data_IF_133659668985
#
_entry.id   IF_133659668985
#
_cell.length_a   1.000
_cell.length_b   1.000
_cell.length_c   1.000
_cell.angle_alpha   90.00
_cell.angle_beta   90.00
_cell.angle_gamma   90.00
#
_symmetry.space_group_name_H-M   'P 1'
#
loop_
_entity.id
_entity.type
_entity.pdbx_description
1 polymer ?
#
# COMPACT_ATOMS: atom_id res chain seq x y z
N UNK A 1 -4.44 38.06 10.11
CA UNK A 1 -4.25 36.96 11.05
C UNK A 1 -3.10 35.76 11.22
N UNK A 2 -2.20 35.85 11.61
CA UNK A 2 -1.27 34.33 11.54
C UNK A 2 -2.29 33.23 11.76
N UNK A 3 -2.37 32.58 10.87
CA UNK A 3 -2.60 31.18 11.34
C UNK A 3 -1.85 30.36 12.00
N UNK A 4 -2.53 29.48 13.30
CA UNK A 4 -2.06 28.40 13.93
C UNK A 4 -0.77 27.66 13.64
N UNK A 5 0.40 27.51 13.71
CA UNK A 5 1.07 26.52 13.21
C UNK A 5 0.67 24.56 13.04
N UNK A 6 -0.25 24.28 13.93
CA UNK A 6 -0.72 23.30 13.41
C UNK A 6 -1.45 23.12 12.09
N UNK A 7 -2.79 24.30 12.57
CA UNK A 7 -3.67 24.62 11.24
C UNK A 7 -2.99 24.92 9.70
N UNK A 8 -2.08 25.41 9.85
CA UNK A 8 -1.03 25.99 8.73
C UNK A 8 -0.38 24.34 8.13
N UNK A 9 0.16 23.54 9.29
CA UNK A 9 1.07 22.06 9.14
C UNK A 9 -0.08 21.48 8.51
N UNK A 10 -1.23 21.39 9.16
CA UNK A 10 -2.68 20.11 8.39
C UNK A 10 -2.99 20.85 6.81
N UNK A 11 -3.32 21.87 6.83
CA UNK A 11 -3.50 22.68 5.05
C UNK A 11 -2.14 21.89 4.58
N UNK A 12 -1.02 22.17 4.93
CA UNK A 12 0.22 21.72 4.17
C UNK A 12 0.19 20.49 3.49
N UNK A 13 0.35 19.42 4.62
CA UNK A 13 -0.44 18.16 4.43
C UNK A 13 -1.40 17.71 3.40
N UNK A 14 -2.64 18.64 3.57
CA UNK A 14 -3.52 18.46 2.88
C UNK A 14 -3.19 18.65 1.15
N UNK A 15 -2.47 19.62 1.17
CA UNK A 15 -1.74 20.07 -0.16
C UNK A 15 -0.82 19.17 -0.59
N UNK A 16 0.00 18.65 0.18
CA UNK A 16 0.93 17.71 -0.40
C UNK A 16 0.17 16.02 -1.43
N UNK A 17 -0.94 15.53 0.01
CA UNK A 17 -1.49 14.82 -0.92
C UNK A 17 -1.93 14.71 -1.66
N UNK A 18 -2.94 15.79 -1.81
CA UNK A 18 -3.77 16.29 -3.53
C UNK A 18 -2.54 16.20 -4.53
N UNK A 19 -1.71 16.78 -4.48
CA UNK A 19 -0.73 16.87 -5.36
C UNK A 19 0.10 15.91 -5.48
N UNK A 20 0.41 14.79 -4.74
CA UNK A 20 1.09 13.45 -4.62
C UNK A 20 0.55 12.66 -5.72
N UNK A 21 -0.96 12.94 -5.22
CA UNK A 21 -2.09 11.79 -5.73
C UNK A 21 -1.69 11.99 -7.34
N UNK A 22 -1.74 13.66 -7.66
CA UNK A 22 -2.02 13.72 -9.22
C UNK A 22 -1.23 13.84 -10.16
N UNK A 23 0.80 13.44 -9.26
CA UNK A 23 1.53 13.39 -10.44
C UNK A 23 1.78 11.85 -10.33
N UNK A 24 1.16 11.16 -9.29
CA UNK A 24 1.30 9.52 -9.20
C UNK A 24 0.40 9.20 -10.53
N UNK A 25 -1.13 9.47 -10.79
CA UNK A 25 -1.87 9.32 -11.44
C UNK A 25 -1.13 9.44 -12.76
N UNK A 26 -0.22 10.66 -13.36
CA UNK A 26 0.37 11.39 -14.27
C UNK A 26 1.11 10.24 -14.78
N UNK A 27 1.71 9.94 -13.56
CA UNK A 27 2.89 9.10 -13.95
C UNK A 27 2.09 7.50 -14.15
N UNK A 28 1.55 7.07 -13.78
CA UNK A 28 0.97 6.01 -14.11
C UNK A 28 0.43 5.71 -15.72
N UNK A 29 0.05 6.80 -16.08
CA UNK A 29 -1.00 7.27 -17.17
C UNK A 29 -0.07 7.06 -18.38
N UNK A 30 1.48 8.09 -17.87
CA UNK A 30 2.20 8.14 -19.16
C UNK A 30 3.12 6.80 -19.09
N UNK A 31 3.43 5.71 -18.10
CA UNK A 31 3.79 4.53 -17.72
C UNK A 31 3.22 3.22 -18.92
N UNK A 32 2.08 3.40 -18.60
CA UNK A 32 1.22 3.10 -19.42
C UNK A 32 0.98 2.76 -20.86
N UNK A 33 0.79 3.75 -21.37
CA UNK A 33 0.87 4.48 -22.60
C UNK A 33 2.41 4.15 -23.63
N UNK A 34 3.07 4.13 -23.11
CA UNK A 34 4.33 4.14 -23.59
C UNK A 34 4.97 2.58 -23.56
N UNK A 35 5.77 2.08 -24.64
CA UNK A 35 6.42 0.88 -25.07
C UNK A 35 7.55 0.64 -23.85
N UNK A 36 7.80 -0.12 -23.16
CA UNK A 36 8.92 -0.32 -22.26
C UNK A 36 10.56 -0.23 -23.20
N UNK A 37 11.15 0.19 -22.84
CA UNK A 37 12.41 0.93 -23.25
C UNK A 37 13.04 -0.78 -23.80
N UNK A 38 13.99 -1.41 -24.45
CA UNK A 38 14.84 -2.26 -24.66
C UNK A 38 15.31 -2.40 -23.60
N UNK A 39 15.75 -3.68 -22.91
CA UNK A 39 16.33 -4.39 -22.08
C UNK A 39 16.04 -4.14 -20.70
N UNK A 40 15.09 -3.11 -20.44
CA UNK A 40 14.17 -2.76 -19.10
C UNK A 40 13.56 -4.83 -18.38
N UNK A 41 13.48 -4.32 -17.13
CA UNK A 41 12.46 -5.64 -16.69
C UNK A 41 11.34 -5.90 -17.18
N UNK A 42 10.48 -4.94 -17.67
CA UNK A 42 9.44 -5.53 -18.68
C UNK A 42 9.95 -5.91 -19.90
N UNK A 43 10.63 -5.16 -20.60
CA UNK A 43 11.08 -5.94 -21.78
C UNK A 43 11.71 -7.52 -21.93
N UNK A 44 12.37 -7.82 -21.12
CA UNK A 44 12.85 -9.07 -20.33
C UNK A 44 11.91 -9.90 -20.32
N UNK A 45 10.97 -9.33 -19.46
CA UNK A 45 9.71 -10.11 -19.60
C UNK A 45 8.82 -10.48 -20.04
N UNK A 46 8.22 -9.55 -20.89
CA UNK A 46 7.67 -10.37 -22.38
C UNK A 46 8.53 -10.51 -23.27
N UNK A 47 9.64 -10.70 -23.30
CA UNK A 47 10.53 -11.71 -24.03
C UNK A 47 10.80 -12.86 -23.77
N UNK A 48 11.59 -12.79 -22.53
CA UNK A 48 10.95 -14.81 -21.24
C UNK A 48 9.57 -15.40 -22.04
N UNK A 49 8.45 -14.74 -21.82
CA UNK A 49 7.38 -15.15 -21.97
C UNK A 49 7.17 -15.94 -22.91
N UNK A 50 7.10 -15.04 -24.37
CA UNK A 50 7.09 -15.49 -25.23
C UNK A 50 8.34 -16.83 -26.33
N UNK A 51 9.03 -16.89 -25.11
CA UNK A 51 10.51 -17.84 -25.23
C UNK A 51 9.20 -19.07 -24.15
N UNK A 52 8.41 -19.27 -23.49
CA UNK A 52 8.21 -20.40 -22.82
C UNK A 52 7.15 -21.54 -23.52
N UNK A 53 6.77 -22.30 -23.13
CA UNK A 53 5.45 -23.32 -23.21
C UNK A 53 4.48 -22.82 -23.01
N UNK A 54 3.40 -22.73 -24.21
CA UNK A 54 2.00 -22.12 -23.51
C UNK A 54 2.00 -20.64 -23.15
N UNK A 55 2.98 -19.86 -24.11
CA UNK A 55 2.99 -18.53 -23.95
C UNK A 55 1.74 -17.79 -23.91
N UNK A 56 1.06 -18.24 -24.85
CA UNK A 56 -0.42 -17.60 -24.56
C UNK A 56 -0.93 -17.68 -23.16
N UNK A 57 -1.38 -18.43 -22.88
CA UNK A 57 -1.64 -18.65 -21.36
C UNK A 57 -1.08 -17.85 -20.39
N UNK A 58 0.10 -18.34 -20.66
CA UNK A 58 1.10 -16.88 -19.42
C UNK A 58 0.79 -15.82 -19.41
N UNK A 59 0.57 -15.40 -21.08
CA UNK A 59 0.62 -14.17 -21.52
C UNK A 59 -0.73 -13.49 -20.60
N UNK A 60 -1.96 -14.35 -20.64
CA UNK A 60 -2.94 -13.97 -19.85
C UNK A 60 -2.82 -14.07 -18.32
N UNK A 61 -2.26 -14.94 -18.12
CA UNK A 61 -1.77 -14.61 -16.27
C UNK A 61 -1.20 -13.40 -16.39
N UNK A 62 -0.12 -13.48 -17.13
CA UNK A 62 0.63 -12.24 -16.60
C UNK A 62 -0.13 -10.41 -16.89
N UNK A 63 -1.22 -10.87 -17.56
CA UNK A 63 -1.54 -9.24 -18.01
C UNK A 63 -3.00 -8.85 -16.79
N UNK A 64 -3.47 -10.35 -16.43
CA UNK A 64 -4.23 -10.24 -14.97
C UNK A 64 -3.24 -10.12 -14.18
N UNK A 65 -2.09 -10.60 -13.54
CA UNK A 65 -1.11 -9.88 -12.85
C UNK A 65 -0.87 -8.48 -12.62
N UNK A 66 -0.41 -8.23 -14.01
CA UNK A 66 -0.32 -6.84 -14.57
C UNK A 66 -1.48 -5.33 -14.13
N UNK A 67 -2.33 -6.16 -14.22
CA UNK A 67 -3.93 -5.24 -13.88
C UNK A 67 -4.57 -5.20 -12.49
N UNK A 68 -3.77 -6.41 -11.53
CA UNK A 68 -4.02 -6.32 -10.20
C UNK A 68 -2.71 -5.39 -9.52
N UNK A 69 -1.62 -5.53 -10.10
CA UNK A 69 -0.48 -4.17 -9.38
C UNK A 69 -1.43 -2.83 -10.64
N UNK A 70 -1.47 -2.83 -11.41
CA UNK A 70 -2.62 -1.38 -11.74
C UNK A 70 -3.74 -1.22 -10.99
N UNK A 71 -4.39 -2.12 -9.99
CA UNK A 71 -5.46 -1.63 -9.32
C UNK A 71 -5.00 -1.50 -8.23
N UNK A 72 -3.97 -1.82 -7.45
CA UNK A 72 -3.28 -1.69 -6.35
C UNK A 72 -2.41 -0.09 -6.34
N UNK A 73 -2.09 0.34 -7.29
CA UNK A 73 -1.52 1.23 -7.64
C UNK A 73 -2.17 2.89 -8.26
N UNK A 74 -3.52 2.49 -8.17
CA UNK A 74 -4.70 3.11 -8.16
C UNK A 74 -5.58 3.47 -6.87
N UNK A 75 -5.26 2.03 -5.97
CA UNK A 75 -5.87 2.71 -4.77
C UNK A 75 -4.70 3.40 -4.20
N UNK A 76 -3.59 2.93 -3.94
CA UNK A 76 -2.40 4.40 -3.48
C UNK A 76 -3.08 5.90 -3.63
N UNK A 77 -3.22 6.14 -5.06
CA UNK A 77 -3.44 7.12 -5.54
C UNK A 77 -4.75 7.62 -4.75
N UNK A 78 -6.13 6.93 -4.96
CA UNK A 78 -7.29 7.25 -4.39
C UNK A 78 -7.03 7.33 -2.72
N UNK A 79 -6.41 6.61 -2.11
CA UNK A 79 -5.73 6.68 -0.27
C UNK A 79 -5.08 8.13 -0.29
N UNK A 80 -4.51 8.84 -1.27
CA UNK A 80 -3.77 9.90 -0.99
C UNK A 80 -5.13 10.77 -1.44
N UNK A 81 -5.89 10.96 -2.38
CA UNK A 81 -7.27 11.93 -2.42
C UNK A 81 -7.90 11.80 -1.60
N UNK A 82 -8.44 10.91 -0.91
CA UNK A 82 -9.00 10.36 0.50
C UNK A 82 -8.24 11.52 2.07
N UNK A 83 -7.32 11.22 2.15
CA UNK A 83 -6.83 11.88 3.00
C UNK A 83 -6.33 13.11 2.40
N UNK A 84 -6.41 13.86 1.61
CA UNK A 84 -6.82 14.62 0.97
C UNK A 84 -8.03 15.77 1.50
N UNK A 85 -9.40 15.23 1.42
CA UNK A 85 -10.79 15.28 1.75
C UNK A 85 -11.17 14.97 3.34
N UNK A 86 -10.13 14.24 3.61
CA UNK A 86 -10.12 14.02 5.81
C UNK A 86 -9.34 14.87 6.32
N UNK A 87 -8.68 16.19 5.47
CA UNK A 87 -7.39 17.17 6.05
C UNK A 87 -7.89 17.94 5.48
N UNK A 88 -9.05 18.33 4.78
CA UNK A 88 -10.08 19.40 3.92
C UNK A 88 -9.88 20.43 4.81
N UNK A 89 -10.35 19.99 6.36
CA UNK A 89 -10.88 21.12 7.58
C UNK A 89 -9.97 20.43 8.47
N UNK A 90 -8.91 21.39 8.97
CA UNK A 90 -8.58 21.38 10.06
C UNK A 90 -9.09 21.18 11.37
N UNK A 91 -9.63 21.65 11.53
CA UNK A 91 -10.42 21.86 12.66
C UNK A 91 -11.78 20.40 13.39
N UNK A 92 -12.41 19.19 12.29
CA UNK A 92 -12.78 18.33 12.34
C UNK A 92 -12.15 17.17 11.51
N UNK A 93 -10.64 17.17 11.54
CA UNK A 93 -10.17 15.96 11.31
C UNK A 93 -10.27 14.43 11.90
N UNK A 94 -10.71 13.75 10.96
CA UNK A 94 -11.28 12.23 12.00
C UNK A 94 -9.84 11.77 12.80
N UNK A 95 -10.01 11.56 13.81
CA UNK A 95 -9.15 11.05 14.94
C UNK A 95 -8.27 9.82 14.79
N UNK A 96 -8.69 9.00 13.71
CA UNK A 96 -7.86 7.63 13.36
C UNK A 96 -8.50 7.03 11.82
N UNK A 97 -8.98 7.48 11.30
CA UNK A 97 -9.07 7.66 9.94
C UNK A 97 -8.00 7.35 8.83
N UNK A 98 -7.30 8.53 9.18
CA UNK A 98 -5.90 9.00 8.12
C UNK A 98 -4.81 7.77 8.57
N UNK A 99 -4.73 6.94 9.11
CA UNK A 99 -3.83 6.39 9.84
C UNK A 99 -3.86 4.89 9.24
N UNK A 100 -5.51 4.94 9.01
CA UNK A 100 -6.00 3.64 7.98
C UNK A 100 -6.43 3.36 6.67
N UNK A 101 -6.09 4.72 6.39
CA UNK A 101 -6.17 5.32 4.76
C UNK A 101 -4.53 4.81 4.26
N UNK A 102 -3.44 5.83 5.16
CA UNK A 102 -2.23 5.59 5.61
C UNK A 102 -1.75 3.94 5.16
N UNK A 103 -2.67 3.15 5.68
CA UNK A 103 -2.08 1.88 6.21
C UNK A 103 -1.96 1.30 4.69
N UNK A 104 -3.45 1.12 4.35
CA UNK A 104 -3.97 0.56 2.81
C UNK A 104 -2.63 0.77 1.45
N UNK A 105 -2.79 2.25 1.10
CA UNK A 105 -1.87 2.93 0.54
C UNK A 105 0.16 2.05 0.78
N UNK A 106 0.31 1.81 2.06
CA UNK A 106 1.46 1.36 1.80
C UNK A 106 1.87 0.03 1.80
N UNK A 107 0.44 -0.81 2.25
CA UNK A 107 0.13 -2.31 2.20
C UNK A 107 0.39 -2.53 0.35
N UNK A 108 -0.30 -1.66 -0.52
CA UNK A 108 -0.45 -1.94 -1.86
C UNK A 108 0.76 -1.34 -2.35
N UNK A 109 1.50 -0.21 -1.46
CA UNK A 109 2.45 0.55 -2.38
C UNK A 109 3.83 -1.19 -2.39
N UNK A 110 4.26 -1.53 -0.99
CA UNK A 110 5.28 -2.43 -0.75
C UNK A 110 4.53 -3.97 -1.55
N UNK A 111 3.34 -4.30 -1.94
CA UNK A 111 3.11 -5.31 -3.17
C UNK A 111 3.77 -4.71 -4.05
N UNK A 112 3.56 -3.79 -4.68
CA UNK A 112 3.76 -4.03 -6.65
C UNK A 112 5.02 -3.92 -5.92
N UNK A 113 5.72 -2.70 -5.26
CA UNK A 113 7.47 -3.50 -4.81
C UNK A 113 7.83 -4.69 -5.31
N UNK A 114 7.33 -5.39 -4.28
CA UNK A 114 7.46 -6.90 -4.74
C UNK A 114 6.83 -8.01 -5.98
N UNK A 115 6.35 -7.30 -6.56
CA UNK A 115 5.76 -7.92 -7.70
C UNK A 115 7.07 -7.60 -8.96
N UNK A 116 7.48 -6.03 -9.17
CA UNK A 116 7.85 -5.48 -10.17
C UNK A 116 9.46 -5.08 -9.87
N UNK A 117 10.12 -5.84 -8.78
CA UNK A 117 11.24 -5.98 -8.21
C UNK A 117 12.38 -6.13 -9.43
N UNK A 118 13.22 -5.11 -10.11
CA UNK A 118 13.73 -5.35 -10.71
C UNK A 118 15.28 -5.92 -10.81
N UNK A 119 15.67 -6.42 -9.19
CA UNK A 119 16.64 -7.93 -8.94
C UNK A 119 16.80 -8.99 -9.33
N UNK A 120 15.20 -9.28 -9.15
CA UNK A 120 14.95 -10.92 -9.17
C UNK A 120 14.59 -11.68 -11.06
N UNK A 121 14.81 -12.42 -10.91
CA UNK A 121 14.59 -13.02 -11.80
C UNK A 121 13.05 -12.84 -12.88
N UNK A 122 12.97 -12.78 -14.05
CA UNK A 122 11.60 -12.57 -14.79
C UNK A 122 10.14 -14.08 -14.27
N UNK A 123 10.74 -15.37 -14.32
CA UNK A 123 10.62 -16.50 -13.61
C UNK A 123 10.02 -16.48 -12.34
N UNK A 124 10.93 -15.09 -11.15
CA UNK A 124 10.62 -15.03 -10.09
C UNK A 124 8.95 -13.89 -9.84
N UNK A 125 9.40 -12.67 -10.60
CA UNK A 125 8.12 -11.74 -10.62
C UNK A 125 6.62 -12.72 -11.50
N UNK A 126 7.06 -13.06 -12.30
CA UNK A 126 5.66 -14.12 -12.71
C UNK A 126 5.09 -15.00 -11.82
N UNK A 127 5.91 -15.75 -11.06
CA UNK A 127 5.28 -16.67 -9.88
C UNK A 127 5.03 -15.92 -8.87
N UNK A 128 4.96 -14.56 -8.60
CA UNK A 128 4.87 -14.17 -7.42
C UNK A 128 3.55 -13.02 -7.97
N UNK A 129 3.45 -13.13 -9.29
CA UNK A 129 2.25 -12.40 -9.85
C UNK A 129 0.94 -13.17 -9.44
N UNK A 130 1.33 -14.85 -9.91
CA UNK A 130 0.31 -15.95 -9.98
C UNK A 130 -0.43 -16.02 -8.91
N UNK A 131 1.17 -16.28 -7.64
CA UNK A 131 0.61 -16.40 -6.42
C UNK A 131 -0.28 -15.14 -5.62
N UNK A 132 -0.34 -13.93 -6.14
CA UNK A 132 -1.29 -13.33 -5.93
C UNK A 132 -2.70 -13.01 -6.56
N UNK A 133 -2.96 -14.13 -7.81
CA UNK A 133 -3.96 -14.42 -8.46
C UNK A 133 -4.77 -15.11 -7.57
N UNK A 134 -4.02 -16.40 -7.37
CA UNK A 134 -4.60 -17.41 -6.39
C UNK A 134 -4.91 -16.90 -5.29
N UNK A 135 -4.56 -16.28 -4.31
CA UNK A 135 -4.89 -15.49 -2.95
C UNK A 135 -5.89 -14.96 -2.95
N UNK A 136 -5.84 -14.00 -4.15
CA UNK A 136 -6.93 -13.04 -4.21
C UNK A 136 -8.39 -13.86 -4.99
N UNK A 137 -8.41 -14.84 -6.13
CA UNK A 137 -9.49 -15.86 -5.99
C UNK A 137 -9.64 -16.25 -5.16
N UNK A 138 -9.12 -17.03 -3.92
CA UNK A 138 -10.04 -17.96 -2.62
C UNK A 138 -10.23 -17.06 -2.10
N UNK A 139 -9.49 -15.75 -1.75
CA UNK A 139 -9.80 -14.87 -0.65
C UNK A 139 -11.61 -14.56 -1.25
N UNK A 140 -11.86 -14.28 -2.38
CA UNK A 140 -12.97 -13.43 -3.14
C UNK A 140 -13.78 -14.87 -3.09
N UNK A 141 -13.47 -16.02 -3.21
CA UNK A 141 -14.49 -17.34 -3.61
C UNK A 141 -14.74 -17.00 -2.17
N UNK A 142 -14.16 -17.34 -0.89
CA UNK A 142 -14.26 -17.66 0.88
C UNK A 142 -15.05 -16.25 1.12
N UNK A 143 -14.93 -15.23 0.93
CA UNK A 143 -16.07 -14.21 1.31
C UNK A 143 -17.64 -14.29 0.34
N UNK A 144 -17.05 -14.52 -0.98
CA UNK A 144 -18.50 -14.58 -1.61
C UNK A 144 -19.55 -16.03 -0.93
N UNK A 145 -19.17 -16.60 -0.47
CA UNK A 145 -19.59 -18.03 -0.09
C UNK A 145 -20.04 -17.94 1.44
N UNK A 146 -19.61 -16.77 2.08
CA UNK A 146 -20.20 -16.00 3.19
C UNK A 146 -21.30 -15.61 3.14
N UNK A 147 -21.52 -14.64 2.09
CA UNK A 147 -22.68 -14.08 2.17
C UNK A 147 -23.92 -14.50 2.07
N UNK A 148 -25.26 -13.90 2.82
CA UNK A 148 -26.20 -14.50 2.82
C UNK A 148 -27.38 -14.59 2.23
N UNK A 149 -27.82 -15.48 0.94
CA UNK A 149 -28.70 -14.71 0.13
C UNK A 149 -30.68 -14.33 0.71
N UNK A 150 -30.67 -13.21 0.54
CA UNK A 150 -31.44 -12.46 1.03
C UNK A 150 -32.11 -11.26 0.24
N UNK A 151 -32.97 -10.69 0.06
CA UNK A 151 -33.86 -10.14 -0.57
C UNK A 151 -32.67 -8.87 -1.01
N UNK A 152 -32.48 -8.17 -0.25
CA UNK A 152 -31.43 -6.74 -0.86
C UNK A 152 -30.12 -7.45 -1.39
N UNK A 153 -29.76 -8.51 -1.15
CA UNK A 153 -28.00 -9.11 -1.29
C UNK A 153 -28.26 -10.93 -1.99
N UNK A 154 -28.32 -10.13 -3.15
CA UNK A 154 -28.17 -12.04 -3.91
C UNK A 154 -26.68 -12.04 -3.65
N UNK A 155 -26.88 -13.65 -3.10
CA UNK A 155 -25.31 -14.36 -2.99
C UNK A 155 -24.59 -14.12 -4.13
N UNK A 156 -23.67 -14.28 -4.52
CA UNK A 156 -22.77 -14.36 -5.36
C UNK A 156 -21.69 -15.68 -5.76
N UNK A 157 -21.71 -16.31 -4.92
CA UNK A 157 -20.72 -17.86 -4.42
C UNK A 157 -20.43 -18.18 -5.57
N UNK A 158 -21.46 -18.90 -6.30
CA UNK A 158 -21.04 -19.40 -7.88
C UNK A 158 -20.42 -18.82 -8.36
N UNK A 159 -21.01 -17.55 -8.64
CA UNK A 159 -19.84 -16.77 -9.89
C UNK A 159 -18.32 -16.79 -9.61
N UNK A 160 -18.08 -16.67 -8.38
CA UNK A 160 -16.72 -16.09 -7.71
C UNK A 160 -16.52 -17.64 -7.78
N UNK A 161 -16.94 -18.83 -7.30
CA UNK A 161 -16.34 -20.36 -7.37
C UNK A 161 -16.04 -20.62 -8.63
N UNK A 162 -17.28 -20.01 -9.81
CA UNK A 162 -16.33 -20.37 -11.39
C UNK A 162 -15.54 -19.95 -11.69
N UNK A 163 -15.77 -18.54 -11.39
CA UNK A 163 -14.08 -17.70 -11.52
C UNK A 163 -13.17 -18.34 -11.02
N UNK A 164 -12.73 -18.52 -10.37
CA UNK A 164 -11.43 -19.08 -9.06
C UNK A 164 -10.91 -20.41 -9.65
N UNK A 165 -12.09 -21.29 -10.27
CA UNK A 165 -11.91 -22.76 -10.98
C UNK A 165 -11.29 -22.46 -12.52
N UNK A 166 -11.93 -21.84 -13.19
CA UNK A 166 -11.41 -20.63 -14.34
C UNK A 166 -9.79 -20.71 -14.14
N UNK A 167 -9.57 -19.70 -13.15
CA UNK A 167 -7.85 -19.58 -12.56
C UNK A 167 -7.29 -20.96 -12.48
N UNK A 168 -7.73 -21.55 -12.30
CA UNK A 168 -7.15 -23.00 -11.68
C UNK A 168 -7.18 -23.66 -13.21
N UNK A 169 -8.27 -24.03 -13.89
CA UNK A 169 -7.70 -24.53 -15.00
C UNK A 169 -7.05 -23.99 -16.17
N UNK A 170 -6.94 -22.54 -16.13
CA UNK A 170 -5.87 -21.65 -17.19
C UNK A 170 -4.64 -22.34 -16.22
N UNK A 171 -4.48 -22.11 -15.03
CA UNK A 171 -2.34 -22.87 -14.47
C UNK A 171 -2.80 -23.91 -14.83
N UNK A 172 -3.04 -24.79 -14.95
CA UNK A 172 -2.81 -26.16 -15.78
C UNK A 172 -2.42 -26.21 -16.46
N UNK A 173 -3.40 -25.13 -17.86
CA UNK A 173 -3.16 -25.25 -19.16
C UNK A 173 -1.60 -24.68 -19.63
N UNK A 174 -1.32 -23.78 -18.67
CA UNK A 174 -0.11 -22.78 -18.63
C UNK A 174 1.43 -23.91 -17.97
N UNK A 175 0.82 -24.80 -17.50
CA UNK A 175 1.56 -25.87 -16.89
C UNK A 175 2.45 -24.51 -15.58
N UNK A 176 1.28 -24.56 -14.86
CA UNK A 176 2.02 -23.93 -13.78
C UNK A 176 2.13 -25.24 -12.68
N UNK A 177 2.57 -25.15 -11.43
CA UNK A 177 2.76 -26.12 -10.82
C UNK A 177 2.21 -25.33 -9.31
N UNK A 178 1.40 -25.59 -8.91
CA UNK A 178 0.83 -25.30 -7.74
C UNK A 178 1.62 -26.53 -6.65
N UNK A 179 2.22 -26.11 -5.01
CA UNK A 179 2.87 -27.00 -4.61
C UNK A 179 1.85 -26.64 -3.34
N UNK A 180 1.42 -27.62 -3.23
CA UNK A 180 0.64 -28.30 -1.68
C UNK A 180 1.30 -28.29 -0.55
N UNK A 181 0.99 -27.68 0.64
CA UNK A 181 1.28 -27.80 2.06
C UNK A 181 0.71 -29.43 2.91
N UNK A 182 1.21 -29.14 3.86
CA UNK A 182 0.78 -31.24 4.53
C UNK A 182 -0.76 -31.14 5.02
N UNK A 183 -1.57 -30.32 5.23
CA UNK A 183 -2.70 -29.72 5.09
C UNK A 183 -3.45 -29.89 3.61
N UNK A 184 -2.87 -30.29 2.81
CA UNK A 184 -3.62 -30.30 1.22
C UNK A 184 -3.53 -29.04 0.51
N UNK A 185 -3.37 -27.97 1.17
CA UNK A 185 -3.89 -26.36 0.44
C UNK A 185 -2.81 -25.71 -0.33
N UNK A 186 -2.83 -25.17 -1.06
CA UNK A 186 -1.78 -24.45 -1.91
C UNK A 186 -0.86 -23.68 -0.80
N UNK A 187 0.74 -23.68 -0.78
CA UNK A 187 1.44 -22.97 -0.24
C UNK A 187 2.18 -22.50 -0.91
N UNK A 188 2.46 -22.67 -2.43
CA UNK A 188 3.19 -22.04 -3.25
C UNK A 188 3.25 -22.18 -4.65
N UNK A 189 4.06 -21.43 -5.70
CA UNK A 189 3.88 -21.55 -6.81
C UNK A 189 5.30 -21.62 -7.53
N UNK A 190 5.42 -22.90 -8.79
CA UNK A 190 6.56 -23.40 -9.11
C UNK A 190 6.04 -22.46 -10.88
N UNK A 191 6.70 -21.82 -11.76
CA UNK A 191 6.15 -21.00 -13.21
C UNK A 191 7.19 -22.21 -13.94
N UNK A 192 8.46 -22.48 -13.88
CA UNK A 192 9.44 -23.02 -14.70
C UNK A 192 10.13 -24.14 -13.89
N UNK A 193 10.01 -25.75 -14.67
CA UNK A 193 10.56 -26.65 -14.15
C UNK A 193 11.76 -26.88 -13.34
N UNK A 194 11.99 -27.46 -12.43
CA UNK A 194 13.19 -26.98 -11.39
C UNK A 194 13.35 -25.99 -10.53
N UNK A 195 12.36 -24.42 -11.06
CA UNK A 195 12.69 -23.28 -11.09
C UNK A 195 12.23 -23.15 -9.61
N UNK A 196 12.44 -22.32 -8.48
CA UNK A 196 12.65 -21.39 -7.18
C UNK A 196 10.99 -21.86 -6.78
N UNK A 197 10.26 -21.70 -5.98
CA UNK A 197 8.69 -22.11 -5.32
C UNK A 197 9.02 -20.59 -4.84
N UNK A 198 7.88 -19.53 -5.39
CA UNK A 198 7.32 -18.41 -4.64
C UNK A 198 6.25 -18.72 -3.65
N UNK A 199 5.95 -18.59 -2.22
CA UNK A 199 4.79 -18.39 -1.73
C UNK A 199 3.40 -17.93 -1.74
N UNK A 200 2.63 -18.45 -1.79
CA UNK A 200 1.09 -17.67 -2.34
C UNK A 200 0.57 -16.86 -1.64
N UNK A 201 0.65 -17.44 0.42
CA UNK A 201 0.59 -16.29 1.49
C UNK A 201 1.99 -15.81 1.51
N UNK A 202 1.87 -14.32 1.12
CA UNK A 202 3.25 -13.14 1.74
C UNK A 202 2.53 -12.20 2.85
N UNK A 203 3.12 -12.13 3.95
CA UNK A 203 2.29 -11.33 5.03
C UNK A 203 2.78 -9.81 4.46
N UNK A 204 1.50 -9.04 4.57
CA UNK A 204 2.20 -7.42 4.60
C UNK A 204 3.11 -7.28 5.45
N UNK A 205 2.99 -7.52 6.49
CA UNK A 205 4.25 -7.07 7.99
C UNK A 205 5.46 -7.03 7.33
N UNK A 206 5.76 -7.80 6.30
CA UNK A 206 7.26 -8.52 6.00
C UNK A 206 7.16 -7.67 4.63
N UNK A 207 6.57 -7.27 3.73
CA UNK A 207 6.64 -6.57 2.78
C UNK A 207 7.11 -5.31 2.89
N UNK A 208 6.34 -4.65 4.12
CA UNK A 208 6.56 -3.44 4.36
C UNK A 208 7.65 -3.11 5.17
N UNK A 209 8.10 -3.98 5.79
CA UNK A 209 9.24 -4.28 6.66
C UNK A 209 10.60 -4.37 5.29
N UNK A 210 10.14 -4.59 4.44
CA UNK A 210 11.21 -4.59 3.13
C UNK A 210 11.48 -3.46 2.30
N UNK A 211 10.09 -2.90 2.23
CA UNK A 211 10.13 -1.70 1.36
C UNK A 211 10.39 -0.46 1.94
N UNK A 212 9.74 -0.41 3.22
CA UNK A 212 9.62 0.88 4.47
C UNK A 212 10.96 0.36 5.38
N UNK A 213 12.50 0.40 4.92
CA UNK A 213 13.11 0.26 5.93
C UNK A 213 13.82 1.67 6.31
N UNK A 214 13.61 2.46 5.61
CA UNK A 214 13.73 4.45 6.76
C UNK A 214 12.65 4.41 7.08
N UNK A 215 11.32 3.75 7.05
CA UNK A 215 9.97 4.73 8.27
C UNK A 215 9.86 3.10 9.03
N UNK A 216 11.09 2.49 9.53
CA UNK A 216 11.24 1.87 10.99
C UNK A 216 9.84 2.10 11.82
N UNK A 217 8.94 0.83 11.93
CA UNK A 217 8.08 0.24 12.80
C UNK A 217 6.65 1.27 12.21
N UNK A 218 6.64 1.70 10.97
CA UNK A 218 5.28 2.34 10.14
C UNK A 218 4.38 1.45 10.25
N UNK A 219 4.44 0.22 9.84
CA UNK A 219 3.44 -1.27 9.63
C UNK A 219 3.39 -1.35 11.38
N UNK A 220 3.56 -1.19 12.26
CA UNK A 220 3.01 -1.64 13.72
C UNK A 220 1.96 -0.47 14.32
N UNK A 221 2.96 1.10 13.68
CA UNK A 221 2.15 1.93 13.93
C UNK A 221 0.62 2.40 13.65
N UNK A 222 0.35 2.08 12.14
CA UNK A 222 -0.87 2.15 10.87
C UNK A 222 -1.55 0.51 11.52
N UNK A 223 -0.83 -0.17 11.91
CA UNK A 223 -1.79 -1.43 11.80
C UNK A 223 -2.51 -1.36 13.10
N UNK A 224 -1.86 -0.73 14.57
CA UNK A 224 -2.80 -0.85 15.58
C UNK A 224 -3.52 -0.03 15.32
N UNK A 225 -3.42 1.26 14.81
CA UNK A 225 -5.16 1.88 14.93
C UNK A 225 -5.79 0.95 13.79
N UNK A 226 -5.49 0.23 12.95
CA UNK A 226 -6.89 -0.28 12.13
C UNK A 226 -7.36 -1.57 12.93
N UNK A 227 -6.52 -2.27 14.10
CA UNK A 227 -6.86 -3.29 14.72
C UNK A 227 -7.26 -2.50 15.86
N UNK A 228 -7.60 -1.20 16.43
CA UNK A 228 -8.41 -0.71 17.59
C UNK A 228 -7.31 -1.23 18.53
N UNK A 229 -6.02 -1.09 18.99
CA UNK A 229 -5.28 -1.61 19.76
C UNK A 229 -5.02 -0.70 20.73
N UNK A 230 -5.36 -0.63 22.38
CA UNK A 230 -5.80 0.63 23.21
C UNK A 230 -4.12 1.15 23.09
N UNK A 231 -2.84 0.71 22.83
CA UNK A 231 -1.55 1.58 23.79
C UNK A 231 -1.47 2.11 22.13
N UNK A 232 -2.39 1.89 21.34
CA UNK A 232 -2.10 2.94 19.71
C UNK A 232 -3.26 4.48 19.64
N UNK A 233 -3.99 3.74 20.58
CA UNK A 233 -4.99 4.93 20.67
C UNK A 233 -5.66 5.42 22.04
N UNK A 234 -4.54 5.34 23.44
CA UNK A 234 -4.45 6.48 24.20
C UNK A 234 -4.54 7.74 24.29
N UNK A 235 -3.65 7.93 22.62
CA UNK A 235 -2.67 8.87 22.93
C UNK A 235 -3.74 10.27 21.96
N UNK A 236 -4.39 10.25 21.52
CA UNK A 236 -5.90 11.06 20.99
C UNK A 236 -6.99 11.36 21.88
N UNK A 237 -7.18 10.23 22.63
CA UNK A 237 -8.48 9.94 23.05
C UNK A 237 -8.33 10.20 24.86
N UNK A 238 -8.80 11.14 25.63
CA UNK A 238 -8.47 10.87 27.17
C UNK A 238 -9.70 10.41 27.82
N UNK A 239 -9.82 9.77 28.93
CA UNK A 239 -10.70 9.63 29.84
C UNK A 239 -10.44 10.46 31.21
N UNK A 240 -11.33 11.28 31.62
CA UNK A 240 -10.44 11.85 32.84
C UNK A 240 -11.69 11.91 33.80
N UNK A 241 -12.28 10.61 34.49
CA UNK A 241 -13.34 10.35 35.19
C UNK A 241 -14.66 10.08 34.71
N UNK A 242 -15.65 11.11 34.44
CA UNK A 242 -17.17 10.86 33.89
C UNK A 242 -17.12 11.83 32.47
N UNK A 243 -15.12 12.45 32.08
CA UNK A 243 -15.43 13.00 30.89
C UNK A 243 -14.60 12.29 29.54
N UNK A 244 -14.98 12.34 28.50
CA UNK A 244 -14.26 11.96 27.38
C UNK A 244 -14.06 13.13 26.35
N UNK A 245 -12.81 13.11 26.16
CA UNK A 245 -12.26 13.85 25.06
C UNK A 245 -11.42 13.53 24.33
N UNK A 246 -11.48 13.54 22.95
CA UNK A 246 -10.75 13.17 21.71
C UNK A 246 -10.69 14.22 20.81
N UNK A 247 -9.85 14.35 20.15
CA UNK A 247 -9.08 15.14 18.86
C UNK A 247 -8.02 14.36 18.05
N UNK A 248 -8.02 14.45 17.06
CA UNK A 248 -6.57 14.44 16.23
C UNK A 248 -5.60 15.40 16.43
N UNK A 249 -4.80 13.96 16.62
CA UNK A 249 -2.89 15.09 16.88
C UNK A 249 -2.44 15.75 15.43
N UNK A 250 -2.12 16.66 15.57
CA UNK A 250 -1.70 17.24 13.83
C UNK A 250 -0.56 16.28 13.74
N UNK A 251 0.62 15.96 14.98
CA UNK A 251 1.70 15.16 14.88
C UNK A 251 0.92 13.52 14.44
N UNK A 252 0.63 13.06 14.42
CA UNK A 252 -0.33 11.53 14.30
C UNK A 252 -1.04 11.36 12.96
N UNK A 253 -1.83 12.90 12.20
CA UNK A 253 -2.01 13.03 11.13
C UNK A 253 -0.95 12.94 10.27
N UNK A 254 0.57 13.91 10.58
CA UNK A 254 1.54 14.05 9.88
C UNK A 254 1.95 12.41 9.88
N UNK A 255 2.33 11.68 10.98
CA UNK A 255 2.49 10.38 10.62
C UNK A 255 2.13 9.47 10.07
N UNK A 256 0.98 9.98 9.77
CA UNK A 256 -0.07 9.29 8.50
C UNK A 256 0.17 9.69 7.29
N UNK A 257 0.62 10.80 6.91
CA UNK A 257 0.65 11.37 5.87
C UNK A 257 1.94 10.98 5.06
N UNK A 258 2.87 11.15 6.03
CA UNK A 258 4.51 10.74 5.67
C UNK A 258 4.73 9.34 4.75
N UNK A 259 3.97 8.64 5.54
CA UNK A 259 4.41 6.84 5.15
C UNK A 259 2.97 7.43 3.44
N UNK A 260 2.33 8.06 3.55
CA UNK A 260 1.40 7.91 2.13
C UNK A 260 1.99 8.51 1.01
N UNK A 261 2.92 9.97 1.40
CA UNK A 261 3.36 10.65 0.41
C UNK A 261 4.73 9.29 0.20
N UNK A 262 5.37 8.42 0.58
CA UNK A 262 6.51 7.66 0.38
C UNK A 262 5.77 6.81 -0.43
N UNK A 263 4.48 5.98 0.22
CA UNK A 263 3.58 5.15 -0.84
C UNK A 263 3.60 5.28 -2.30
N UNK A 264 3.03 6.75 -2.35
CA UNK A 264 2.63 7.05 -4.13
C UNK A 264 4.30 6.95 -4.64
N UNK A 265 4.93 7.55 -3.99
CA UNK A 265 6.39 7.96 -5.00
C UNK A 265 6.39 6.60 -5.09
N UNK A 266 7.07 5.29 -4.16
CA UNK A 266 7.32 4.27 -4.17
C UNK A 266 6.76 3.78 -5.76
N UNK A 267 5.10 3.49 -5.35
CA UNK A 267 4.63 2.91 -6.73
C UNK A 267 4.92 3.38 -7.78
N UNK A 268 4.89 4.85 -8.10
CA UNK A 268 5.45 5.48 -9.04
C UNK A 268 6.83 5.05 -9.79
N UNK A 269 7.70 5.09 -8.95
CA UNK A 269 9.20 4.73 -8.92
C UNK A 269 9.35 3.25 -9.22
N UNK A 270 8.82 2.31 -9.12
CA UNK A 270 8.58 0.72 -9.15
C UNK A 270 7.53 0.46 -10.44
N UNK A 271 6.61 1.35 -10.76
CA UNK A 271 5.75 1.38 -12.43
C UNK A 271 7.48 2.09 -13.38
N UNK A 272 7.53 3.22 -12.88
CA UNK A 272 8.93 3.81 -13.97
C UNK A 272 9.78 2.91 -14.37
N UNK A 273 10.66 2.64 -12.98
CA UNK A 273 11.90 1.33 -13.07
C UNK A 273 11.61 0.52 -13.61
N UNK A 274 10.40 -0.43 -13.91
CA UNK A 274 10.04 -1.73 -14.47
C UNK A 274 10.19 -1.57 -16.08
N UNK A 275 10.06 -0.21 -16.32
CA UNK A 275 9.55 0.30 -17.98
C UNK A 275 10.28 0.74 -18.49
N UNK A 276 11.43 1.16 -17.41
CA UNK A 276 12.73 2.51 -17.89
C UNK A 276 12.71 3.49 -18.42
N UNK A 277 11.89 3.77 -17.08
CA UNK A 277 11.54 5.61 -16.65
C UNK A 277 11.81 6.66 -15.45
N UNK A 278 12.76 5.73 -15.12
CA UNK A 278 13.72 6.53 -13.83
C UNK A 278 13.62 7.77 -13.67
N UNK A 279 13.63 8.52 -14.59
CA UNK A 279 14.66 10.19 -15.04
C UNK A 279 13.43 10.96 -14.99
N UNK A 280 11.73 10.55 -14.96
CA UNK A 280 10.72 11.70 -14.97
C UNK A 280 10.51 12.67 -13.57
N UNK A 281 10.46 13.22 -14.76
CA UNK A 281 10.72 15.04 -14.10
C UNK A 281 9.12 15.00 -12.75
N UNK A 282 8.25 13.81 -12.84
CA UNK A 282 7.11 13.52 -11.95
C UNK A 282 7.74 13.07 -10.76
N UNK A 283 8.78 12.30 -10.94
CA UNK A 283 9.32 11.10 -9.38
C UNK A 283 10.22 12.49 -9.13
N UNK A 284 10.81 13.21 -9.45
CA UNK A 284 11.34 14.36 -8.94
C UNK A 284 10.21 15.47 -7.65
N UNK A 285 9.29 15.90 -8.72
CA UNK A 285 8.65 16.09 -7.89
C UNK A 285 8.20 15.71 -6.91
N UNK A 286 7.55 14.43 -6.49
CA UNK A 286 6.96 13.18 -5.49
C UNK A 286 8.15 13.19 -4.40
N UNK A 287 9.52 12.92 -5.31
CA UNK A 287 10.89 13.35 -4.15
C UNK A 287 10.85 14.33 -3.10
N UNK A 288 10.88 15.91 -4.32
CA UNK A 288 10.63 16.92 -3.42
C UNK A 288 9.29 17.28 -2.23
N UNK A 289 8.49 16.35 -2.33
CA UNK A 289 7.12 16.74 -1.81
C UNK A 289 6.97 15.65 -0.57
N UNK A 290 7.71 14.14 -1.23
CA UNK A 290 8.06 14.10 0.55
C UNK A 290 8.92 14.47 1.12
N UNK A 291 10.11 14.63 1.09
CA UNK A 291 10.66 15.36 1.37
C UNK A 291 10.45 16.64 2.58
N UNK A 292 9.42 17.57 1.31
CA UNK A 292 9.03 18.80 2.34
C UNK A 292 7.74 18.51 3.34
N UNK A 293 7.17 17.05 3.43
CA UNK A 293 6.02 16.81 3.97
C UNK A 293 7.33 16.37 6.09
N UNK A 294 8.13 15.74 5.37
CA UNK A 294 8.60 14.98 6.65
C UNK A 294 9.70 15.90 7.31
N UNK A 295 9.79 17.45 6.38
CA UNK A 295 10.66 18.65 7.05
C UNK A 295 9.18 19.37 8.09
N UNK A 296 7.97 19.73 7.02
CA UNK A 296 6.98 19.86 7.95
C UNK A 296 6.61 19.15 9.06
N UNK A 297 6.56 18.00 9.08
CA UNK A 297 6.36 16.97 10.18
C UNK A 297 7.32 17.41 11.27
N UNK A 298 8.83 17.41 11.05
CA UNK A 298 10.06 17.62 11.97
C UNK A 298 9.28 19.22 12.54
N UNK A 299 8.96 20.12 11.83
CA UNK A 299 8.74 21.66 12.52
C UNK A 299 7.71 21.25 13.67
N UNK A 300 7.11 20.69 13.31
CA UNK A 300 5.29 20.59 13.84
C UNK A 300 5.60 19.95 15.46
N UNK A 301 6.78 19.13 14.92
CA UNK A 301 7.22 18.09 16.49
C UNK A 301 8.08 19.43 17.12
N UNK A 302 8.91 20.07 16.91
CA UNK A 302 9.77 21.16 17.09
C UNK A 302 9.04 22.13 18.04
N UNK A 303 7.95 23.07 17.31
CA UNK A 303 6.46 23.62 17.62
C UNK A 303 6.19 23.05 18.73
N UNK A 304 5.54 21.71 18.67
CA UNK A 304 4.61 20.98 20.06
C UNK A 304 5.79 20.86 21.08
N UNK A 305 7.30 20.06 20.80
CA UNK A 305 8.39 20.96 22.07
C UNK A 305 8.78 21.86 22.57
N UNK A 306 8.60 22.94 21.74
CA UNK A 306 7.92 24.65 22.19
C UNK A 306 8.43 25.79 21.89
N UNK A 307 9.85 26.15 22.66
CA UNK A 307 9.87 27.69 22.94
C UNK A 307 10.63 28.65 22.36
N UNK A 308 11.37 27.62 21.12
CA UNK A 308 10.84 27.37 19.89
C UNK A 308 10.85 25.91 19.94
N UNK A 309 11.78 24.92 20.87
CA UNK A 309 12.01 24.17 21.18
C UNK A 309 12.52 23.32 22.38
N UNK A 310 11.56 23.74 23.43
CA UNK A 310 11.86 23.21 24.87
C UNK A 310 10.97 23.95 25.95
N UNK A 311 9.06 23.99 25.33
CA UNK A 311 7.90 24.26 26.33
C UNK A 311 8.20 22.53 26.41
N UNK A 312 8.93 21.49 27.47
CA UNK A 312 9.06 20.43 27.93
C UNK A 312 7.89 19.31 27.77
N UNK A 313 8.38 18.27 27.01
CA UNK A 313 7.19 16.67 27.63
C UNK A 313 7.46 16.69 29.68
N UNK A 314 8.05 17.93 30.49
CA UNK A 314 8.01 17.91 31.94
C UNK A 314 6.83 18.18 32.47
N UNK A 315 5.70 18.34 31.79
CA UNK A 315 4.30 18.70 32.22
C UNK A 315 3.69 17.28 32.35
N UNK A 316 4.05 16.26 31.89
CA UNK A 316 3.31 14.96 32.62
C UNK A 316 4.52 14.46 33.62
N UNK A 317 4.04 14.48 34.62
CA UNK A 317 4.31 14.42 35.75
C UNK A 317 3.47 13.69 36.43
N UNK A 318 3.60 12.13 35.86
CA UNK A 318 3.36 11.26 37.09
C UNK A 318 3.33 11.85 38.36
N UNK A 319 2.41 12.37 39.09
CA UNK A 319 2.21 12.28 40.32
C UNK A 319 1.75 11.23 40.54
N UNK A 320 2.64 9.98 41.17
CA UNK A 320 2.21 8.92 41.54
C UNK A 320 2.37 9.26 43.11
N UNK A 321 1.35 9.68 44.10
CA UNK A 321 1.65 9.42 45.58
C UNK A 321 1.87 8.04 45.82
N UNK A 322 2.97 7.53 46.64
CA UNK A 322 3.14 6.63 47.34
C UNK A 322 1.94 6.31 48.68
#
# INVERSE_FOLDING_TARGET
MTTDPPTAAVRRMQQLCREQADDLRETLERTQETVAAPGTPASRDHARMLSWTRSTDRQDLWSRAAINALHMAVAVGDHLRALSVLLADPDDVPIYTHATVARAAVESAATIMHLTDATVPSAVRFARGVALLITDSDAARRAAAQVPNIGPMKAPGPAFAAQHQRLLDLLDRAKIQIVKGRDGKPKGVIVEPGGPEQPISVKASDLVRGAFTDLYAVYPMLSGVTHAMPWRLSDSADITGRQAHWSADPVDVGGSVIPALAAALRTAEAHARYRGQDQDLSLDRMRRRYRAGDDALKQLMLYRRGTPNGVPLSAFRLTGGA
#
